data_IF_125911396579
#
_entry.id   IF_125911396579
#
_cell.length_a   1.000
_cell.length_b   1.000
_cell.length_c   1.000
_cell.angle_alpha   90.00
_cell.angle_beta   90.00
_cell.angle_gamma   90.00
#
_symmetry.space_group_name_H-M   'P 1'
#
loop_
_entity.id
_entity.type
_entity.pdbx_description
1 polymer ?
#
# COMPACT_ATOMS: atom_id res chain seq x y z
N UNK A 1 -21.67 -4.27 -15.51
CA UNK A 1 -21.72 -4.22 -14.01
C UNK A 1 -20.30 -5.12 -13.75
N UNK A 2 -19.59 -4.51 -12.56
CA UNK A 2 -18.15 -5.04 -12.04
C UNK A 2 -18.91 -6.32 -10.77
N UNK A 3 -18.37 -7.44 -11.21
CA UNK A 3 -18.81 -8.02 -10.37
C UNK A 3 -18.06 -8.12 -8.90
N UNK A 4 -18.86 -8.85 -8.00
CA UNK A 4 -19.13 -8.53 -6.24
C UNK A 4 -17.19 -8.05 -6.19
N UNK A 5 -16.17 -9.17 -6.70
CA UNK A 5 -14.84 -8.74 -6.05
C UNK A 5 -14.23 -7.50 -6.62
N UNK A 6 -14.68 -7.09 -7.52
CA UNK A 6 -14.26 -5.68 -7.93
C UNK A 6 -13.43 -4.54 -7.24
N UNK A 7 -14.21 -4.77 -5.98
CA UNK A 7 -13.71 -3.26 -4.70
C UNK A 7 -12.72 -4.28 -4.38
N UNK A 8 -12.29 -5.37 -3.55
CA UNK A 8 -11.52 -6.01 -3.31
C UNK A 8 -10.23 -6.16 -4.30
N UNK A 9 -10.46 -5.90 -5.50
CA UNK A 9 -9.43 -6.56 -6.64
C UNK A 9 -8.69 -5.04 -6.59
N UNK A 10 -9.48 -4.00 -6.79
CA UNK A 10 -9.36 -2.64 -6.66
C UNK A 10 -8.05 -2.15 -5.53
N UNK A 11 -8.56 -2.87 -4.13
CA UNK A 11 -8.35 -2.22 -3.11
C UNK A 11 -6.63 -2.74 -2.97
N UNK A 12 -6.41 -4.46 -3.11
CA UNK A 12 -4.92 -4.90 -3.29
C UNK A 12 -4.70 -4.16 -4.50
N UNK A 13 -4.84 -4.14 -5.35
CA UNK A 13 -4.06 -3.40 -6.30
C UNK A 13 -3.43 -1.89 -5.86
N UNK A 14 -4.26 -1.48 -5.35
CA UNK A 14 -3.77 -0.17 -5.01
C UNK A 14 -3.00 -0.19 -3.48
N UNK A 15 -3.05 -1.65 -2.82
CA UNK A 15 -2.10 -1.86 -1.74
C UNK A 15 -0.59 -2.04 -1.92
N UNK A 16 -0.63 -2.80 -3.56
CA UNK A 16 0.16 -3.03 -3.77
C UNK A 16 1.40 -2.13 -4.66
N UNK A 17 0.77 -1.03 -5.53
CA UNK A 17 1.30 0.04 -5.47
C UNK A 17 1.71 0.77 -4.47
N UNK A 18 1.01 1.14 -3.26
CA UNK A 18 1.69 1.54 -2.18
C UNK A 18 2.84 1.05 -1.62
N UNK A 19 3.05 -0.54 -1.51
CA UNK A 19 3.91 -0.74 -1.15
C UNK A 19 5.56 -0.62 -1.85
N UNK A 20 5.11 -0.43 -3.44
CA UNK A 20 6.01 -0.23 -4.36
C UNK A 20 6.52 1.10 -4.16
N UNK A 21 5.92 2.08 -4.13
CA UNK A 21 5.89 3.19 -3.30
C UNK A 21 6.75 3.64 -2.11
N UNK A 22 6.25 2.78 -1.33
CA UNK A 22 7.28 2.70 -0.18
C UNK A 22 8.43 2.03 -0.39
N UNK A 23 8.83 1.03 -0.71
CA UNK A 23 10.17 0.45 -1.38
C UNK A 23 11.15 1.76 -2.12
N UNK A 24 10.42 1.89 -2.78
CA UNK A 24 11.14 3.44 -3.64
C UNK A 24 11.27 4.46 -2.37
N UNK A 25 10.68 4.72 -1.53
CA UNK A 25 11.30 5.67 -0.57
C UNK A 25 12.09 5.59 -0.22
N UNK A 26 12.32 4.57 0.58
CA UNK A 26 12.94 4.18 1.27
C UNK A 26 14.31 4.04 1.04
N UNK A 27 14.28 3.48 -0.36
CA UNK A 27 15.85 3.18 -1.48
C UNK A 27 16.20 4.53 -1.54
N UNK A 28 15.22 5.63 -1.62
CA UNK A 28 15.79 6.50 -1.65
C UNK A 28 16.12 7.68 -0.37
N UNK A 29 15.74 7.47 0.31
CA UNK A 29 16.04 7.65 1.16
C UNK A 29 17.54 7.19 2.26
N UNK A 30 17.75 5.81 1.95
CA UNK A 30 18.95 5.43 1.95
C UNK A 30 20.22 6.01 1.30
N UNK A 31 19.60 6.17 -0.40
CA UNK A 31 20.63 6.67 -1.18
C UNK A 31 21.06 8.25 -1.04
N UNK A 32 19.92 8.60 -0.36
CA UNK A 32 20.29 10.56 0.12
C UNK A 32 20.96 10.33 1.57
N UNK A 33 20.83 9.37 2.59
CA UNK A 33 21.77 9.16 3.72
C UNK A 33 23.64 8.80 2.84
N UNK A 34 23.59 8.25 2.48
CA UNK A 34 24.66 8.00 1.62
C UNK A 34 25.37 8.55 0.46
N UNK A 35 24.63 9.94 0.21
CA UNK A 35 25.13 11.13 -0.45
C UNK A 35 25.33 12.20 0.68
N UNK A 36 26.75 12.84 0.38
CA UNK A 36 26.37 14.11 1.04
C UNK A 36 25.68 15.25 0.91
N UNK A 37 24.89 14.89 -0.11
CA UNK A 37 23.39 16.21 -1.09
C UNK A 37 22.69 15.98 0.09
N UNK A 38 22.09 17.95 0.07
CA UNK A 38 21.25 18.40 0.72
C UNK A 38 19.75 17.64 0.30
N UNK A 39 19.89 16.70 0.66
CA UNK A 39 18.33 16.33 0.08
C UNK A 39 16.91 16.42 1.07
N UNK A 40 16.33 16.90 0.87
CA UNK A 40 14.56 16.95 1.57
C UNK A 40 14.82 15.87 2.72
N UNK A 41 15.48 15.12 3.32
CA UNK A 41 15.18 13.67 3.88
C UNK A 41 14.46 14.39 4.78
N UNK A 42 13.81 15.35 5.56
CA UNK A 42 12.54 15.27 6.22
C UNK A 42 11.36 15.08 5.48
N UNK A 43 10.98 15.93 4.02
CA UNK A 43 9.94 15.79 3.46
C UNK A 43 9.39 14.23 3.22
N UNK A 44 10.67 13.38 2.59
CA UNK A 44 10.97 12.04 2.54
C UNK A 44 10.46 11.33 3.16
N UNK A 45 11.13 11.33 4.75
CA UNK A 45 10.62 10.97 5.98
C UNK A 45 8.82 10.90 6.46
N UNK A 46 8.50 12.30 5.94
CA UNK A 46 7.44 12.76 6.21
C UNK A 46 6.14 11.80 5.46
N UNK A 47 6.52 11.56 4.21
CA UNK A 47 5.63 11.65 2.72
C UNK A 47 5.62 9.73 3.46
N UNK A 48 6.58 9.00 3.22
CA UNK A 48 7.11 7.58 3.93
C UNK A 48 6.32 7.47 4.82
N UNK A 49 6.32 7.77 6.14
CA UNK A 49 5.24 7.61 7.20
C UNK A 49 3.90 7.77 6.61
N UNK A 50 3.60 9.13 6.19
CA UNK A 50 2.18 8.82 5.61
C UNK A 50 1.76 7.61 4.63
N UNK A 51 2.70 7.81 3.62
CA UNK A 51 2.21 5.78 3.14
C UNK A 51 2.04 4.87 3.59
N UNK A 52 3.43 4.58 4.60
CA UNK A 52 3.03 3.20 5.38
C UNK A 52 1.35 3.44 6.27
N UNK A 53 1.19 4.74 6.77
CA UNK A 53 -0.03 4.95 7.52
C UNK A 53 -1.15 4.79 6.52
N UNK A 54 -1.22 5.17 5.67
CA UNK A 54 -2.58 4.76 4.63
C UNK A 54 -2.62 3.30 3.80
N UNK A 55 -1.04 2.64 3.76
CA UNK A 55 -1.04 1.12 3.60
C UNK A 55 -1.76 0.33 4.38
N UNK A 56 -1.33 0.44 5.85
CA UNK A 56 -1.79 0.21 7.60
C UNK A 56 -3.59 0.10 7.20
N UNK A 57 -4.09 1.15 7.30
CA UNK A 57 -5.15 1.30 7.18
C UNK A 57 -6.30 0.55 5.39
N UNK A 58 -5.33 0.50 4.22
CA UNK A 58 -6.15 -0.19 3.05
C UNK A 58 -6.05 -1.96 3.43
N UNK A 59 -4.79 -2.34 4.46
CA UNK A 59 -4.99 -3.70 4.85
C UNK A 59 -5.44 -4.09 5.50
N UNK A 60 -5.98 -2.96 6.57
CA UNK A 60 -7.15 -3.25 7.63
C UNK A 60 -8.84 -3.14 6.52
N UNK A 61 -8.61 -2.16 6.21
CA UNK A 61 -9.91 -2.73 4.93
C UNK A 61 -9.89 -3.84 4.03
N UNK A 62 -9.02 -4.25 4.11
CA UNK A 62 -9.29 -5.62 2.96
C UNK A 62 -9.17 -6.52 3.93
N UNK A 63 -8.69 -6.67 5.07
CA UNK A 63 -8.86 -7.95 6.56
C UNK A 63 -10.30 -7.37 7.11
N UNK A 64 -11.05 -6.43 6.71
CA UNK A 64 -12.22 -6.22 7.26
C UNK A 64 -13.37 -6.45 6.14
N UNK A 65 -12.85 -7.02 4.65
CA UNK A 65 -13.71 -7.47 3.88
C UNK A 65 -14.20 -8.39 4.44
N UNK A 66 -15.22 -8.93 4.15
CA UNK A 66 -15.63 -10.07 3.83
C UNK A 66 -15.44 -11.28 2.69
N UNK A 67 -14.77 -11.81 3.11
CA UNK A 67 -14.39 -12.97 1.83
C UNK A 67 -15.57 -13.48 1.18
N UNK A 68 -15.64 -12.46 0.14
CA UNK A 68 -17.55 -12.72 -0.83
C UNK A 68 -17.58 -13.91 -0.59
N UNK A 69 -18.63 -14.41 -0.43
CA UNK A 69 -19.13 -15.96 -0.11
C UNK A 69 -18.55 -16.44 -1.26
N UNK A 70 -17.61 -17.75 -0.96
CA UNK A 70 -17.29 -18.90 -1.77
C UNK A 70 -18.81 -19.74 -1.78
N UNK A 71 -19.08 -19.32 -2.66
CA UNK A 71 -20.55 -19.85 -3.28
C UNK A 71 -20.08 -21.50 -3.07
N UNK A 72 -19.82 -21.85 -1.57
CA UNK A 72 -20.17 -23.31 -0.76
C UNK A 72 -21.90 -23.34 -1.02
N UNK A 73 -22.66 -23.51 -2.79
CA UNK A 73 -23.67 -23.85 -3.07
C UNK A 73 -22.94 -25.34 -4.18
N UNK A 74 -23.06 -26.72 -3.52
CA UNK A 74 -23.23 -27.74 -4.62
C UNK A 74 -21.90 -28.39 -4.66
N UNK A 75 -22.20 -29.48 -3.51
CA UNK A 75 -22.30 -30.94 -3.79
C UNK A 75 -22.61 -31.85 -2.22
#
# INVERSE_FOLDING_TARGET
MRGPGWIRGLREAEARQLRCEIDRLERDLIKAANSKAKCNLHDVAHMLRWQKARLQRLEECLAAMPAGKIASDGS
#
